data_IF_346163889723
#
_entry.id   IF_346163889723
#
_cell.length_a   1.000
_cell.length_b   1.000
_cell.length_c   1.000
_cell.angle_alpha   90.00
_cell.angle_beta   90.00
_cell.angle_gamma   90.00
#
_symmetry.space_group_name_H-M   'P 1'
#
loop_
_entity.id
_entity.type
_entity.pdbx_description
1 polymer ?
#
# COMPACT_ATOMS: atom_id res chain seq x y z
N UNK A 1 -0.96 -66.80 59.48
CA UNK A 1 -0.87 -67.60 60.63
C UNK A 1 -1.15 -68.00 61.52
N UNK A 2 -1.97 -68.20 62.33
CA UNK A 2 -1.34 -68.29 64.08
C UNK A 2 -0.64 -69.52 64.58
N UNK A 3 0.36 -69.79 65.33
CA UNK A 3 1.29 -70.79 65.94
C UNK A 3 0.69 -70.99 67.61
N UNK A 4 0.59 -71.61 67.75
CA UNK A 4 0.52 -71.61 69.25
C UNK A 4 1.63 -72.15 69.91
N UNK A 5 2.38 -71.09 71.21
CA UNK A 5 3.56 -71.23 71.61
C UNK A 5 3.73 -71.93 72.68
N UNK A 6 3.91 -73.63 73.01
CA UNK A 6 3.61 -74.46 74.50
C UNK A 6 5.02 -74.07 75.28
N UNK A 7 5.53 -73.18 74.93
CA UNK A 7 6.72 -72.75 76.17
C UNK A 7 6.11 -71.52 76.94
N UNK A 8 5.28 -70.48 76.23
CA UNK A 8 4.95 -69.43 76.83
C UNK A 8 3.64 -69.50 77.02
N UNK A 9 2.95 -70.70 76.49
CA UNK A 9 1.26 -71.13 76.05
C UNK A 9 0.82 -70.48 75.64
N UNK A 10 0.88 -69.08 74.73
CA UNK A 10 -0.18 -67.85 73.62
C UNK A 10 0.05 -68.45 72.65
N UNK A 11 -0.88 -67.61 71.96
CA UNK A 11 -0.88 -67.80 70.45
C UNK A 11 -0.07 -66.48 69.67
N UNK A 12 0.44 -67.13 68.70
CA UNK A 12 1.53 -66.19 68.27
C UNK A 12 0.66 -65.97 66.28
N UNK A 13 0.51 -65.05 66.31
CA UNK A 13 0.17 -64.54 64.85
C UNK A 13 1.29 -64.46 64.62
N UNK A 14 1.78 -65.47 63.37
CA UNK A 14 2.53 -64.54 62.37
C UNK A 14 2.15 -64.88 61.04
N UNK A 15 2.73 -63.47 60.45
CA UNK A 15 2.12 -63.05 58.88
C UNK A 15 3.43 -61.76 58.32
N UNK A 16 3.41 -61.94 57.59
CA UNK A 16 4.65 -61.10 56.70
C UNK A 16 3.81 -60.22 56.17
N UNK A 17 3.72 -58.46 56.13
CA UNK A 17 2.91 -57.40 55.81
C UNK A 17 3.24 -57.67 53.96
N UNK A 18 2.27 -57.45 53.51
CA UNK A 18 2.31 -57.82 52.15
C UNK A 18 2.92 -56.42 51.32
N UNK A 19 3.67 -56.21 50.36
CA UNK A 19 4.22 -55.05 49.89
C UNK A 19 3.99 -54.20 49.12
N UNK A 20 4.32 -53.11 49.54
CA UNK A 20 3.77 -51.90 49.66
C UNK A 20 3.64 -51.65 47.93
N UNK A 21 2.49 -51.07 47.80
CA UNK A 21 2.25 -50.22 46.22
C UNK A 21 3.38 -49.42 45.52
N UNK A 22 3.23 -50.00 44.48
CA UNK A 22 4.10 -48.69 43.44
C UNK A 22 3.04 -47.29 43.10
N UNK A 23 3.09 -46.38 43.50
CA UNK A 23 2.34 -44.97 43.93
C UNK A 23 3.13 -43.80 42.57
N UNK A 24 2.28 -43.18 42.09
CA UNK A 24 2.78 -42.10 41.50
C UNK A 24 3.18 -40.85 42.22
N UNK A 25 3.52 -40.18 42.21
CA UNK A 25 4.72 -39.42 42.70
C UNK A 25 4.03 -38.05 43.58
N UNK A 26 2.17 -38.14 43.23
CA UNK A 26 1.32 -36.88 43.74
C UNK A 26 0.46 -37.91 44.58
N UNK A 27 0.73 -39.21 44.69
CA UNK A 27 0.09 -40.22 45.34
C UNK A 27 0.83 -40.40 46.67
N UNK A 28 0.03 -41.14 47.77
CA UNK A 28 0.62 -41.30 48.90
C UNK A 28 -0.61 -43.13 49.49
N UNK A 29 0.65 -44.03 49.89
CA UNK A 29 0.26 -45.45 50.40
C UNK A 29 -0.05 -44.99 51.71
N UNK A 30 -1.16 -45.43 52.41
CA UNK A 30 -1.18 -45.43 53.95
C UNK A 30 -1.52 -46.99 54.10
N UNK A 31 -1.12 -47.73 55.19
CA UNK A 31 -1.20 -48.97 56.11
C UNK A 31 -2.31 -48.92 56.60
N UNK A 32 -3.43 -49.46 56.39
CA UNK A 32 -4.33 -49.59 57.32
C UNK A 32 -4.34 -50.73 58.30
N UNK A 33 -3.91 -50.21 59.46
CA UNK A 33 -3.95 -51.81 60.66
C UNK A 33 -5.02 -52.25 60.90
N UNK A 34 -6.07 -51.42 60.67
CA UNK A 34 -7.44 -52.38 60.87
C UNK A 34 -8.07 -53.53 60.19
N UNK A 35 -7.51 -52.70 58.95
CA UNK A 35 -8.32 -54.09 57.59
C UNK A 35 -7.05 -54.53 56.76
N UNK A 36 -5.91 -54.32 57.74
CA UNK A 36 -4.52 -54.97 56.88
C UNK A 36 -4.14 -54.93 55.29
N UNK A 37 -4.75 -53.65 54.85
CA UNK A 37 -4.84 -53.41 53.28
C UNK A 37 -3.99 -51.78 53.47
N UNK A 38 -3.04 -51.85 52.09
CA UNK A 38 -2.67 -50.50 51.93
C UNK A 38 -4.10 -49.54 51.45
N UNK A 39 -4.10 -48.01 51.81
CA UNK A 39 -4.99 -47.38 50.69
C UNK A 39 -4.14 -46.20 50.25
N UNK A 40 -4.09 -45.87 48.78
CA UNK A 40 -3.25 -45.02 48.05
C UNK A 40 -4.50 -43.64 48.27
N UNK A 41 -3.72 -42.68 48.37
CA UNK A 41 -4.63 -41.49 48.53
C UNK A 41 -3.45 -40.59 47.38
N UNK A 42 -4.48 -39.56 46.75
CA UNK A 42 -3.85 -38.70 45.97
C UNK A 42 -4.32 -38.56 44.38
N UNK A 43 -4.44 -36.84 44.35
CA UNK A 43 -5.29 -36.67 42.55
C UNK A 43 -3.82 -35.89 42.33
N UNK A 44 -3.87 -36.29 41.18
CA UNK A 44 -2.66 -35.36 40.13
C UNK A 44 -3.27 -33.83 40.04
N UNK A 45 -2.67 -32.85 40.16
CA UNK A 45 -3.10 -31.52 39.79
C UNK A 45 -3.54 -31.12 38.25
N UNK A 46 -5.00 -30.07 38.54
CA UNK A 46 -4.92 -30.11 37.04
C UNK A 46 -3.91 -28.88 36.35
N UNK A 47 -3.83 -29.30 34.72
CA UNK A 47 -2.92 -28.83 34.07
C UNK A 47 -2.96 -27.04 34.36
N UNK A 48 -1.98 -26.40 34.24
CA UNK A 48 -2.00 -24.68 34.09
C UNK A 48 -2.72 -24.77 33.04
N UNK A 49 -3.17 -23.04 32.55
CA UNK A 49 -3.76 -22.78 31.98
C UNK A 49 -2.58 -22.24 31.14
N UNK A 50 -2.48 -22.03 29.61
CA UNK A 50 -1.45 -22.03 28.98
C UNK A 50 -1.60 -20.81 28.01
N UNK A 51 -0.34 -20.39 27.55
CA UNK A 51 -0.36 -19.31 26.04
C UNK A 51 -0.93 -20.06 25.17
N UNK A 52 -1.31 -19.81 23.47
CA UNK A 52 -1.08 -20.50 22.64
C UNK A 52 0.12 -20.95 22.23
N UNK A 53 1.29 -20.46 22.41
CA UNK A 53 2.67 -20.97 22.57
C UNK A 53 3.32 -21.27 23.13
N UNK A 54 2.89 -21.86 24.10
CA UNK A 54 3.14 -22.77 25.36
C UNK A 54 2.51 -24.18 25.50
N UNK A 55 3.29 -25.21 26.16
CA UNK A 55 2.68 -26.68 26.37
C UNK A 55 3.29 -27.34 27.70
N UNK A 56 2.10 -27.65 28.51
CA UNK A 56 2.66 -27.83 29.79
C UNK A 56 2.41 -29.24 29.93
N UNK A 57 3.68 -29.70 30.12
CA UNK A 57 3.89 -31.38 30.39
C UNK A 57 4.13 -32.07 31.63
N UNK A 58 3.49 -32.75 32.46
CA UNK A 58 3.43 -33.22 34.02
C UNK A 58 5.25 -34.22 33.90
N UNK A 59 5.72 -33.72 34.55
CA UNK A 59 7.25 -34.37 35.18
C UNK A 59 6.79 -35.23 36.25
N UNK A 60 6.66 -36.37 36.20
CA UNK A 60 6.71 -37.71 37.56
C UNK A 60 7.88 -37.69 38.54
N UNK A 61 9.34 -37.31 38.02
CA UNK A 61 10.31 -36.70 39.05
C UNK A 61 10.32 -36.13 39.93
N UNK A 62 9.71 -34.64 39.57
CA UNK A 62 9.60 -33.42 40.13
C UNK A 62 8.48 -33.43 40.67
N UNK A 63 6.89 -34.00 40.39
CA UNK A 63 6.17 -34.09 40.73
C UNK A 63 5.46 -32.49 40.23
N UNK A 64 5.72 -32.30 38.90
CA UNK A 64 5.06 -30.70 38.82
C UNK A 64 5.02 -30.80 37.45
N UNK A 65 3.83 -29.56 37.08
CA UNK A 65 4.02 -29.53 35.58
C UNK A 65 4.90 -28.19 35.37
N UNK A 66 5.40 -28.52 34.01
CA UNK A 66 6.58 -28.08 33.43
C UNK A 66 6.38 -27.41 32.38
N UNK A 67 5.83 -26.25 31.96
CA UNK A 67 5.30 -25.03 31.17
C UNK A 67 6.82 -24.82 29.73
N UNK A 68 6.58 -25.44 28.75
CA UNK A 68 7.69 -25.01 28.15
C UNK A 68 7.08 -24.30 26.77
N UNK A 69 7.90 -23.23 26.25
CA UNK A 69 7.22 -22.37 24.99
C UNK A 69 8.56 -21.29 25.03
N UNK A 70 8.31 -20.70 23.51
CA UNK A 70 9.23 -19.73 23.61
C UNK A 70 8.36 -18.86 22.50
N UNK A 71 7.77 -17.74 22.73
CA UNK A 71 7.19 -17.08 22.24
C UNK A 71 7.89 -16.20 20.86
N UNK A 72 7.71 -16.53 20.03
CA UNK A 72 8.38 -15.73 18.66
C UNK A 72 8.11 -14.63 18.69
N UNK A 73 9.39 -13.50 18.09
CA UNK A 73 8.85 -11.65 18.31
C UNK A 73 7.83 -11.67 17.71
N UNK A 74 7.47 -10.51 18.05
CA UNK A 74 6.21 -9.43 17.83
C UNK A 74 6.25 -9.74 16.20
N UNK A 75 4.47 -9.43 15.75
CA UNK A 75 4.68 -9.82 14.41
C UNK A 75 5.51 -8.35 13.56
N UNK A 76 6.37 -8.82 13.04
CA UNK A 76 7.45 -8.24 11.82
C UNK A 76 6.73 -7.16 11.32
N UNK A 77 6.16 -6.00 11.54
CA UNK A 77 5.85 -5.04 10.55
C UNK A 77 6.56 -4.86 9.72
N UNK A 78 5.71 -5.15 8.50
CA UNK A 78 6.33 -5.18 7.24
C UNK A 78 6.66 -4.34 6.56
N UNK A 79 6.95 -4.03 5.47
CA UNK A 79 7.90 -2.89 4.92
C UNK A 79 7.13 -2.35 4.15
N UNK A 80 7.52 -0.94 4.09
CA UNK A 80 6.82 0.14 3.61
C UNK A 80 7.31 1.00 2.19
N UNK A 81 6.17 0.79 1.44
CA UNK A 81 6.50 1.92 0.36
C UNK A 81 6.03 2.95 -0.07
N UNK A 82 6.71 3.20 -1.03
CA UNK A 82 5.73 4.75 -1.62
C UNK A 82 5.40 4.58 -3.01
N UNK A 83 3.67 4.39 -3.28
CA UNK A 83 3.29 4.33 -4.98
C UNK A 83 2.57 5.37 -5.22
N UNK A 84 2.39 5.18 -7.11
CA UNK A 84 1.57 6.45 -7.44
C UNK A 84 0.42 6.01 -8.11
N UNK A 85 -0.39 6.54 -8.13
CA UNK A 85 -1.78 6.15 -9.16
C UNK A 85 -2.04 6.85 -10.38
N UNK A 86 -1.46 5.96 -10.65
CA UNK A 86 -1.25 5.69 -12.17
C UNK A 86 -2.02 4.58 -13.24
N UNK A 87 -2.32 4.98 -14.03
CA UNK A 87 -3.28 4.00 -14.32
C UNK A 87 -3.62 2.56 -15.57
N UNK A 88 -2.93 1.76 -14.52
CA UNK A 88 -2.42 0.18 -14.84
C UNK A 88 -1.20 -0.58 -13.96
N UNK A 89 -1.48 -0.11 -12.36
CA UNK A 89 -0.70 -1.31 -11.90
C UNK A 89 -1.52 -1.95 -10.89
N UNK A 90 -1.30 -3.38 -10.91
CA UNK A 90 -1.48 -4.37 -9.96
C UNK A 90 -0.25 -4.53 -9.40
N UNK A 91 0.25 -4.47 -8.04
CA UNK A 91 1.01 -4.62 -7.17
C UNK A 91 0.45 -5.57 -6.10
N UNK A 92 1.97 -6.50 -6.15
CA UNK A 92 1.87 -7.69 -5.38
C UNK A 92 1.90 -7.74 -3.56
N UNK A 93 1.14 -7.78 -2.84
CA UNK A 93 1.82 -7.02 -1.21
C UNK A 93 2.40 -8.25 -0.52
N UNK A 94 2.39 -9.65 -1.21
CA UNK A 94 3.71 -10.10 -1.10
C UNK A 94 5.00 -9.74 -0.92
N UNK A 95 5.71 -9.22 -2.23
CA UNK A 95 6.62 -7.84 -2.15
C UNK A 95 6.78 -7.18 -0.49
N UNK A 96 6.57 -6.74 -0.07
CA UNK A 96 6.14 -5.99 1.28
C UNK A 96 6.53 -7.16 2.47
N UNK A 97 6.32 -8.23 2.07
CA UNK A 97 6.80 -9.28 3.79
C UNK A 97 8.00 -9.73 3.21
N UNK A 98 8.74 -9.21 4.62
CA UNK A 98 9.95 -9.87 4.94
C UNK A 98 10.68 -11.03 5.94
N UNK A 99 11.07 -12.28 5.12
CA UNK A 99 11.82 -12.96 5.85
C UNK A 99 11.13 -13.93 5.25
N UNK A 100 10.75 -15.04 6.32
CA UNK A 100 10.11 -16.83 5.53
C UNK A 100 8.73 -16.58 6.14
N UNK A 101 7.55 -16.44 5.02
CA UNK A 101 5.85 -16.77 5.01
C UNK A 101 6.05 -17.88 4.92
N UNK A 102 4.51 -18.05 5.11
CA UNK A 102 3.69 -19.50 4.42
C UNK A 102 2.53 -17.92 3.95
N UNK A 103 2.74 -18.62 2.03
CA UNK A 103 1.64 -18.12 1.45
C UNK A 103 0.12 -18.50 1.48
N UNK A 104 -0.13 -19.36 2.40
CA UNK A 104 -1.62 -19.90 2.60
C UNK A 104 -2.34 -19.23 3.44
N UNK A 105 -2.21 -17.87 4.13
CA UNK A 105 -3.08 -17.06 4.61
C UNK A 105 -3.55 -16.07 3.85
N UNK A 106 -4.09 -14.84 4.09
CA UNK A 106 -4.81 -14.46 3.78
C UNK A 106 -4.83 -12.75 4.22
N UNK A 107 -4.72 -11.71 2.87
CA UNK A 107 -4.65 -10.58 2.97
C UNK A 107 -6.13 -9.59 3.59
N UNK A 108 -5.93 -8.47 4.07
CA UNK A 108 -7.48 -7.68 4.77
C UNK A 108 -6.98 -6.21 4.56
N UNK A 109 -7.73 -5.16 4.29
CA UNK A 109 -7.44 -3.83 4.76
C UNK A 109 -7.70 -3.60 5.99
N UNK A 110 -7.19 -2.91 6.30
CA UNK A 110 -6.77 -2.40 7.56
C UNK A 110 -6.97 -1.22 7.81
N UNK A 111 -6.42 -0.16 6.71
CA UNK A 111 -6.69 1.59 6.70
C UNK A 111 -7.29 1.84 5.70
N UNK A 112 -8.19 2.48 5.22
CA UNK A 112 -8.54 3.14 3.55
C UNK A 112 -9.45 2.61 2.96
N UNK A 113 -10.05 2.62 1.93
CA UNK A 113 -11.44 1.99 1.00
C UNK A 113 -10.54 1.04 -0.12
N UNK A 114 -9.19 0.56 0.13
CA UNK A 114 -8.69 0.21 -1.30
C UNK A 114 -9.30 -1.23 -1.12
N UNK A 115 -9.43 -1.50 -2.31
CA UNK A 115 -10.07 -3.32 -3.08
C UNK A 115 -9.10 -4.00 -3.29
N UNK A 116 -8.75 -5.49 -3.13
CA UNK A 116 -7.94 -6.15 -3.11
C UNK A 116 -8.48 -7.73 -3.87
N UNK A 117 -7.51 -8.35 -4.85
CA UNK A 117 -7.85 -9.45 -5.10
C UNK A 117 -6.86 -10.67 -4.77
N UNK A 118 -7.40 -11.53 -3.57
CA UNK A 118 -5.92 -11.96 -2.97
C UNK A 118 -4.80 -11.12 -2.54
N UNK A 119 -3.80 -11.08 -3.24
CA UNK A 119 -2.74 -10.08 -2.80
C UNK A 119 -2.29 -9.18 -3.56
N UNK A 120 -3.24 -9.12 -4.43
CA UNK A 120 -3.01 -8.01 -5.54
C UNK A 120 -3.93 -6.88 -5.22
N UNK A 121 -3.64 -5.87 -4.99
CA UNK A 121 -3.74 -3.76 -5.05
C UNK A 121 -3.67 -3.34 -5.82
N UNK A 122 -4.85 -2.79 -6.53
CA UNK A 122 -4.68 -1.44 -7.53
C UNK A 122 -4.62 -0.07 -7.42
N UNK A 123 -4.02 1.18 -7.40
CA UNK A 123 -4.18 2.11 -6.35
C UNK A 123 -5.33 2.51 -7.54
N UNK A 124 -5.52 2.89 -9.20
CA UNK A 124 -5.93 3.58 -9.88
C UNK A 124 -6.87 4.36 -9.58
N UNK A 125 -7.82 4.48 -8.55
CA UNK A 125 -8.88 4.86 -8.17
C UNK A 125 -8.94 5.33 -6.79
N UNK A 126 -7.97 5.70 -5.85
CA UNK A 126 -8.06 5.75 -4.35
C UNK A 126 -7.58 6.61 -4.30
N UNK A 127 -8.02 7.19 -3.17
CA UNK A 127 -7.80 8.60 -2.70
C UNK A 127 -6.03 8.44 -1.91
N UNK A 128 -5.32 9.81 -2.28
CA UNK A 128 -4.27 10.01 -1.69
C UNK A 128 -3.91 9.89 -0.16
N UNK A 129 -2.26 9.06 -0.13
CA UNK A 129 -2.33 9.23 1.77
C UNK A 129 -1.72 7.57 2.24
N UNK A 130 -2.01 7.06 3.63
CA UNK A 130 -1.77 5.74 3.91
C UNK A 130 -2.39 5.21 3.99
N UNK A 131 -2.50 4.20 3.08
CA UNK A 131 -2.95 2.65 3.26
C UNK A 131 -2.56 1.49 3.85
N UNK A 132 -3.06 1.11 5.00
CA UNK A 132 -2.75 -0.34 5.21
C UNK A 132 -3.48 -1.66 5.23
N UNK A 133 -2.65 -2.46 5.10
CA UNK A 133 -2.56 -3.88 4.88
C UNK A 133 -2.24 -4.84 6.08
N UNK A 134 -3.49 -5.93 6.41
CA UNK A 134 -2.25 -7.03 7.08
C UNK A 134 -2.96 -8.23 6.51
N UNK A 135 -1.73 -9.36 6.87
CA UNK A 135 -1.29 -10.34 6.32
C UNK A 135 -1.63 -11.13 7.83
N UNK A 136 -2.83 -12.19 7.31
CA UNK A 136 -3.30 -13.76 8.20
C UNK A 136 -2.79 -14.48 8.47
N UNK A 137 -1.98 -15.37 8.82
CA UNK A 137 -1.86 -16.58 8.80
C UNK A 137 -2.04 -17.57 9.34
N UNK A 138 -2.83 -18.81 8.37
CA UNK A 138 -3.71 -19.86 8.95
C UNK A 138 -2.84 -20.53 9.75
N UNK A 139 -2.64 -20.51 10.39
CA UNK A 139 -1.83 -21.80 11.65
C UNK A 139 -2.65 -22.18 12.68
N UNK A 140 -3.02 -23.12 13.20
CA UNK A 140 -4.01 -23.87 14.01
C UNK A 140 -3.38 -23.42 15.25
N UNK A 141 -2.57 -22.91 15.38
CA UNK A 141 -1.56 -23.08 17.14
C UNK A 141 -1.19 -21.68 17.31
N UNK A 142 -0.61 -20.58 16.44
CA UNK A 142 -0.65 -19.70 17.18
C UNK A 142 -1.07 -18.28 15.69
N UNK A 143 -1.91 -17.62 16.02
CA UNK A 143 -2.74 -17.07 14.60
C UNK A 143 -1.48 -15.95 14.44
N UNK A 144 -0.72 -15.16 12.98
CA UNK A 144 0.33 -14.41 12.85
C UNK A 144 -0.66 -13.82 12.02
N UNK A 145 -0.38 -12.21 12.39
CA UNK A 145 -0.28 -11.39 11.44
C UNK A 145 0.41 -10.20 10.97
N UNK A 146 0.40 -10.14 9.97
CA UNK A 146 2.10 -9.09 9.25
C UNK A 146 1.44 -7.75 8.94
N UNK A 147 1.68 -6.53 9.60
CA UNK A 147 1.08 -5.41 8.62
C UNK A 147 1.99 -4.59 7.89
N UNK A 148 1.49 -3.84 6.72
CA UNK A 148 2.67 -3.43 5.40
C UNK A 148 1.79 -1.82 5.29
N UNK A 149 2.61 -1.05 4.66
CA UNK A 149 1.67 0.46 4.43
C UNK A 149 2.31 0.27 3.28
N UNK A 150 1.47 1.12 2.62
CA UNK A 150 1.62 1.94 1.22
C UNK A 150 1.34 3.39 1.57
N UNK A 151 1.99 4.43 0.78
CA UNK A 151 1.74 5.75 0.73
C UNK A 151 1.55 6.05 -0.72
N UNK A 152 0.18 6.77 -0.99
CA UNK A 152 -0.13 6.76 -2.19
C UNK A 152 0.10 8.11 -2.15
N UNK A 153 0.99 8.52 -3.33
CA UNK A 153 1.19 9.81 -4.11
C UNK A 153 0.53 9.93 -5.43
N UNK A 154 1.11 11.56 -6.41
CA UNK A 154 0.77 11.62 -7.41
C UNK A 154 2.11 12.12 -8.32
N UNK A 155 2.76 12.07 -7.48
CA UNK A 155 4.01 12.02 -8.30
C UNK A 155 4.89 12.31 -9.92
N UNK A 156 4.52 11.02 -9.99
CA UNK A 156 4.39 10.08 -11.20
C UNK A 156 3.65 10.59 -12.17
N UNK A 157 2.17 11.38 -11.66
CA UNK A 157 1.27 12.10 -13.02
C UNK A 157 1.74 13.54 -13.54
N UNK A 158 2.37 13.04 -14.27
CA UNK A 158 3.77 14.55 -14.86
C UNK A 158 2.27 15.10 -15.81
N UNK A 159 1.64 16.10 -14.44
CA UNK A 159 0.66 16.84 -15.22
C UNK A 159 1.20 17.65 -16.66
N UNK A 160 0.50 17.49 -17.36
CA UNK A 160 0.59 18.33 -18.95
C UNK A 160 0.54 19.59 -18.70
N UNK A 161 2.38 20.44 -18.91
CA UNK A 161 1.43 21.53 -18.94
C UNK A 161 0.55 22.04 -19.73
N UNK A 162 -0.80 22.47 -19.44
CA UNK A 162 -1.76 22.67 -20.55
C UNK A 162 -2.23 21.41 -21.00
N UNK A 163 -3.93 21.34 -20.72
CA UNK A 163 -4.80 20.76 -21.43
C UNK A 163 -4.25 20.34 -23.00
N UNK A 164 -4.84 22.06 -23.24
CA UNK A 164 -4.84 22.12 -24.74
C UNK A 164 -4.22 23.51 -25.47
N UNK A 165 -3.07 23.61 -26.59
CA UNK A 165 -2.97 25.04 -26.78
C UNK A 165 -3.94 25.92 -27.74
N UNK A 166 -4.11 26.59 -26.91
CA UNK A 166 -5.34 27.52 -27.55
C UNK A 166 -4.85 28.80 -28.41
N UNK A 167 -5.33 28.88 -29.76
CA UNK A 167 -4.66 29.84 -30.92
C UNK A 167 -6.05 30.61 -31.31
N UNK A 168 -5.99 32.06 -31.52
CA UNK A 168 -6.79 32.84 -32.28
C UNK A 168 -7.43 32.09 -33.58
N UNK A 169 -8.56 32.44 -33.57
CA UNK A 169 -8.67 32.24 -35.45
C UNK A 169 -9.18 33.50 -35.30
N UNK A 170 -9.63 34.17 -35.42
CA UNK A 170 -9.83 35.52 -35.79
C UNK A 170 -8.95 36.79 -34.97
N UNK A 171 -8.85 38.06 -35.82
CA UNK A 171 -8.17 38.84 -34.77
C UNK A 171 -9.67 40.21 -35.28
N UNK A 172 -9.76 40.70 -34.70
CA UNK A 172 -10.96 42.14 -34.92
C UNK A 172 -10.72 43.40 -34.33
N UNK A 173 -9.50 43.94 -34.56
CA UNK A 173 -9.03 45.63 -34.02
C UNK A 173 -9.52 46.21 -33.91
N UNK A 174 -10.53 46.30 -33.93
CA UNK A 174 -11.48 47.76 -33.47
C UNK A 174 -11.76 48.15 -32.35
N UNK A 175 -11.24 48.02 -31.00
CA UNK A 175 -10.78 48.53 -30.10
C UNK A 175 -12.32 48.46 -29.41
N UNK A 176 -12.69 47.01 -29.53
CA UNK A 176 -14.03 46.77 -28.80
C UNK A 176 -13.54 46.14 -27.34
N UNK A 177 -12.44 45.87 -27.20
CA UNK A 177 -11.64 44.95 -26.54
C UNK A 177 -11.80 43.35 -26.69
N UNK A 178 -12.46 42.90 -27.61
CA UNK A 178 -12.88 41.58 -28.08
C UNK A 178 -11.65 40.87 -29.74
N UNK A 179 -11.05 39.99 -29.01
CA UNK A 179 -10.09 39.48 -30.23
C UNK A 179 -9.08 40.24 -31.26
N UNK A 180 -8.59 41.52 -30.10
CA UNK A 180 -7.76 42.36 -30.64
C UNK A 180 -6.73 41.68 -31.03
N UNK A 181 -5.99 41.07 -30.40
CA UNK A 181 -4.34 40.52 -30.73
C UNK A 181 -5.23 38.63 -31.09
N UNK A 182 -3.47 38.33 -31.57
CA UNK A 182 -3.56 37.23 -31.93
C UNK A 182 -3.18 36.69 -30.91
N UNK A 183 -3.53 35.62 -30.28
CA UNK A 183 -3.25 35.28 -29.02
C UNK A 183 -2.61 33.40 -28.78
N UNK A 184 -1.57 33.13 -28.83
CA UNK A 184 -1.58 31.96 -28.16
C UNK A 184 -1.45 31.48 -26.43
N UNK A 185 -2.61 30.71 -25.56
CA UNK A 185 -3.20 30.60 -24.69
C UNK A 185 -2.81 28.85 -24.07
N UNK A 186 -2.91 28.91 -22.62
CA UNK A 186 -3.00 27.31 -22.19
C UNK A 186 -2.02 26.86 -22.19
N UNK A 187 -0.69 27.58 -21.91
CA UNK A 187 0.69 27.45 -22.00
C UNK A 187 1.45 28.45 -20.91
N UNK A 188 0.93 29.01 -20.40
CA UNK A 188 1.35 29.60 -19.70
C UNK A 188 2.53 28.97 -18.40
N UNK A 189 2.05 27.92 -17.73
CA UNK A 189 2.94 27.30 -16.60
C UNK A 189 4.04 26.18 -17.44
N UNK A 190 3.80 26.36 -18.52
CA UNK A 190 5.04 25.46 -19.67
C UNK A 190 6.45 25.50 -19.61
N UNK A 191 6.71 27.16 -19.20
CA UNK A 191 7.67 27.92 -19.52
C UNK A 191 8.48 27.98 -21.21
N UNK A 192 7.46 27.66 -22.00
CA UNK A 192 7.63 27.43 -23.11
C UNK A 192 7.85 28.82 -24.08
N UNK A 193 8.65 29.08 -24.69
CA UNK A 193 9.01 30.33 -25.67
C UNK A 193 8.55 30.17 -27.02
N UNK A 194 7.30 31.04 -27.47
CA UNK A 194 6.56 31.11 -28.29
C UNK A 194 6.84 31.91 -29.92
N UNK A 195 7.25 31.18 -30.64
CA UNK A 195 8.15 31.84 -31.88
C UNK A 195 6.79 32.25 -33.19
N UNK A 196 6.11 33.23 -33.58
CA UNK A 196 5.51 33.25 -34.35
C UNK A 196 5.71 33.27 -35.77
N UNK A 197 5.12 33.16 -36.90
CA UNK A 197 5.27 33.41 -37.85
C UNK A 197 3.40 33.95 -38.86
N UNK A 198 3.39 34.72 -39.82
CA UNK A 198 2.31 34.85 -40.34
C UNK A 198 2.41 35.34 -41.80
N UNK A 199 1.52 34.86 -42.66
CA UNK A 199 1.60 34.47 -44.10
C UNK A 199 0.51 35.26 -44.10
N UNK A 200 0.12 35.86 -45.85
CA UNK A 200 -0.77 36.00 -46.69
C UNK A 200 -1.12 34.39 -47.25
N UNK A 201 -2.34 34.80 -48.00
CA UNK A 201 -3.19 33.64 -49.32
C UNK A 201 -1.95 33.27 -49.74
N UNK A 202 -0.54 33.94 -50.36
CA UNK A 202 -0.18 33.57 -51.57
C UNK A 202 1.46 32.98 -50.99
N UNK A 203 1.47 32.52 -49.50
CA UNK A 203 2.30 32.25 -48.87
C UNK A 203 3.84 33.28 -48.51
N UNK A 204 3.31 34.89 -48.91
CA UNK A 204 4.33 35.57 -48.24
C UNK A 204 4.00 36.17 -46.71
N UNK A 205 5.14 35.91 -45.89
CA UNK A 205 5.34 36.25 -44.15
C UNK A 205 5.21 38.06 -44.45
N UNK A 206 3.91 38.14 -43.95
CA UNK A 206 3.36 39.29 -43.53
C UNK A 206 4.10 39.87 -41.92
N UNK A 207 4.55 39.13 -40.82
CA UNK A 207 4.63 39.06 -39.92
C UNK A 207 5.39 38.15 -38.79
N UNK A 208 6.65 38.14 -38.01
CA UNK A 208 7.13 37.05 -37.49
C UNK A 208 7.62 37.64 -36.16
N UNK A 209 7.14 37.57 -34.94
CA UNK A 209 8.15 37.92 -33.42
C UNK A 209 8.40 36.26 -32.75
N UNK A 210 9.17 36.72 -32.31
CA UNK A 210 10.32 35.87 -31.31
C UNK A 210 10.10 35.98 -30.17
N UNK A 211 10.00 35.18 -29.00
CA UNK A 211 9.35 35.05 -27.61
C UNK A 211 8.07 36.15 -27.37
N UNK A 212 7.02 35.82 -28.39
CA UNK A 212 5.79 36.52 -28.54
C UNK A 212 4.90 36.81 -27.67
N UNK A 213 4.51 37.76 -27.64
CA UNK A 213 3.89 38.31 -25.94
C UNK A 213 2.28 38.42 -26.59
N UNK A 214 1.37 38.11 -27.64
CA UNK A 214 0.11 38.09 -27.51
C UNK A 214 -0.44 39.40 -27.81
N UNK A 215 0.61 39.91 -28.49
CA UNK A 215 0.29 41.66 -28.85
C UNK A 215 0.31 41.84 -30.15
N UNK A 216 0.29 41.59 -31.51
CA UNK A 216 -0.33 41.41 -32.60
C UNK A 216 -1.59 41.61 -32.84
N UNK A 217 -2.25 42.49 -32.97
CA UNK A 217 -3.36 43.03 -33.59
C UNK A 217 -3.66 43.18 -35.51
N UNK A 218 -2.52 42.77 -36.17
CA UNK A 218 -2.97 42.84 -37.36
C UNK A 218 -1.68 43.89 -38.39
N UNK A 219 -0.64 44.48 -37.97
CA UNK A 219 -0.15 45.33 -38.12
C UNK A 219 1.25 45.09 -38.69
N UNK A 220 1.23 45.56 -40.38
CA UNK A 220 2.42 45.05 -40.58
C UNK A 220 4.24 45.59 -40.36
N UNK A 221 5.09 44.48 -40.76
CA UNK A 221 6.34 45.24 -40.35
C UNK A 221 6.98 45.81 -41.64
N UNK A 222 6.55 45.65 -42.85
CA UNK A 222 7.15 46.23 -43.97
C UNK A 222 5.81 46.86 -44.49
N UNK A 223 6.26 47.33 -45.67
CA UNK A 223 5.64 48.80 -46.41
C UNK A 223 5.60 46.93 -47.58
N UNK A 224 5.10 46.09 -47.60
CA UNK A 224 5.00 45.04 -48.86
C UNK A 224 3.21 44.56 -48.71
N UNK A 225 2.80 45.77 -47.97
CA UNK A 225 1.47 45.48 -47.71
C UNK A 225 0.85 47.34 -48.64
N UNK A 226 1.26 47.51 -49.61
CA UNK A 226 0.31 48.82 -49.89
C UNK A 226 0.60 50.42 -49.18
N UNK A 227 1.30 50.14 -48.00
CA UNK A 227 1.43 51.70 -47.60
C UNK A 227 0.70 51.79 -46.50
N UNK A 228 -0.21 51.40 -45.94
CA UNK A 228 -0.96 50.80 -44.95
C UNK A 228 -0.82 50.00 -44.06
N UNK A 229 -0.69 50.71 -42.86
CA UNK A 229 -0.02 50.15 -41.17
C UNK A 229 -1.15 48.74 -41.61
N UNK A 230 -1.80 48.43 -41.28
CA UNK A 230 -2.96 47.23 -41.16
C UNK A 230 -2.63 46.74 -42.44
N UNK A 231 -2.86 45.18 -42.37
CA UNK A 231 -3.39 44.31 -43.16
C UNK A 231 -4.92 43.92 -43.69
N UNK A 232 -4.85 43.90 -45.21
CA UNK A 232 -6.50 43.93 -45.53
C UNK A 232 -7.20 43.31 -44.77
N UNK A 233 -8.32 43.00 -44.64
CA UNK A 233 -9.25 42.16 -44.13
C UNK A 233 -9.21 41.01 -45.18
N UNK A 234 -9.06 39.42 -44.77
CA UNK A 234 -8.79 38.20 -44.89
C UNK A 234 -8.71 37.28 -44.51
N UNK A 235 -8.29 35.80 -45.03
CA UNK A 235 -7.85 34.74 -44.25
C UNK A 235 -6.02 34.87 -44.69
N UNK A 236 -5.36 34.40 -43.37
CA UNK A 236 -3.95 34.40 -43.06
C UNK A 236 -3.71 33.33 -42.69
N UNK A 237 -2.42 32.79 -42.67
CA UNK A 237 -2.01 31.67 -42.01
C UNK A 237 -1.08 31.97 -40.87
N UNK A 238 -0.90 31.13 -40.17
CA UNK A 238 0.28 31.19 -38.55
C UNK A 238 0.92 29.53 -38.79
N UNK A 239 2.36 29.97 -38.59
CA UNK A 239 2.97 28.84 -37.98
C UNK A 239 4.08 29.69 -36.60
N UNK A 240 3.00 28.57 -35.71
CA UNK A 240 3.16 28.66 -34.03
C UNK A 240 4.63 27.59 -33.73
N UNK A 241 5.95 27.90 -33.23
CA UNK A 241 6.26 26.97 -32.73
C UNK A 241 6.81 27.52 -31.24
N UNK A 242 6.48 26.61 -30.34
CA UNK A 242 6.92 26.52 -29.08
C UNK A 242 8.27 25.57 -28.89
N UNK A 243 9.05 26.38 -28.50
CA UNK A 243 10.08 26.34 -28.23
C UNK A 243 10.68 25.43 -26.44
N UNK A 244 11.06 24.43 -26.12
CA UNK A 244 11.22 23.25 -25.34
C UNK A 244 9.96 22.21 -24.82
N UNK A 245 8.84 22.50 -25.93
CA UNK A 245 7.54 21.66 -25.97
C UNK A 245 8.25 20.76 -26.48
N UNK A 246 9.21 20.34 -27.68
CA UNK A 246 9.31 18.92 -28.80
C UNK A 246 8.37 18.54 -29.25
N UNK A 247 6.81 19.57 -29.23
CA UNK A 247 5.89 19.55 -30.44
C UNK A 247 6.65 20.30 -31.84
N UNK A 248 6.09 19.37 -32.90
CA UNK A 248 5.83 20.05 -34.35
C UNK A 248 5.24 21.56 -34.17
N UNK A 249 5.43 22.14 -35.01
CA UNK A 249 4.94 23.62 -35.02
C UNK A 249 3.44 23.62 -35.52
N UNK A 250 2.69 24.03 -35.00
CA UNK A 250 1.06 24.13 -35.08
C UNK A 250 0.92 25.57 -36.30
N UNK A 251 0.18 25.02 -37.16
CA UNK A 251 0.10 26.01 -38.52
C UNK A 251 -1.58 25.64 -38.16
N UNK A 252 -2.29 27.00 -38.76
CA UNK A 252 -3.63 27.28 -39.19
C UNK A 252 -4.07 28.50 -39.85
N UNK A 253 -5.43 28.60 -40.67
CA UNK A 253 -5.75 29.81 -40.62
C UNK A 253 -6.24 30.65 -39.42
N UNK A 254 -6.09 31.99 -39.91
CA UNK A 254 -6.70 33.06 -38.77
C UNK A 254 -7.32 33.68 -39.59
N UNK A 255 -8.25 34.34 -39.63
CA UNK A 255 -8.94 35.83 -40.35
C UNK A 255 -8.96 36.76 -39.21
N UNK A 256 -8.42 37.91 -40.23
CA UNK A 256 -8.04 39.34 -40.11
C UNK A 256 -9.51 40.40 -40.40
N UNK A 257 -10.12 41.23 -39.58
CA UNK A 257 -10.79 41.67 -39.59
C UNK A 257 -10.63 43.49 -39.80
N UNK A 258 -10.48 44.30 -40.68
CA UNK A 258 -10.53 45.92 -39.88
C UNK A 258 -11.98 45.96 -40.55
N UNK A 259 -12.65 46.34 -39.49
CA UNK A 259 -13.54 47.86 -39.37
C UNK A 259 -13.12 49.14 -40.44
#
# INVERSE_FOLDING_TARGET
TATFNNGTCEWVVIGTQAAEPITECYETATFNNDTCIWEVTGEQSAAPATECWETATFNNDTCSWVVTGTQEAAPTIGNQTDLCIDNDFDFDLFSLLGGDFQTDGSWSVTSGNATINGSMFNPFELELGVHTFTYFQNTTECPRNTEVTITLNDDCIVLGCGDEVIISKAVTANGDQWNEYFTVEGIEDCGFTVDIKIFNRWGAKIYESRDYKNNWNGFTHSNSVGGADKVPTGTYYYIVNLKGSGLKPLVGPIYLGTK
#
